data_IF_416900296886
#
_entry.id   IF_416900296886
#
_cell.length_a   1.000
_cell.length_b   1.000
_cell.length_c   1.000
_cell.angle_alpha   90.00
_cell.angle_beta   90.00
_cell.angle_gamma   90.00
#
_symmetry.space_group_name_H-M   'P 1'
#
loop_
_entity.id
_entity.type
_entity.pdbx_description
1 polymer ?
#
# COMPACT_ATOMS: atom_id res chain seq x y z
N UNK A 1 8.26 -5.38 22.28
CA UNK A 1 8.96 -5.79 21.14
C UNK A 1 8.87 -5.58 19.81
N UNK A 2 9.72 -4.87 19.16
CA UNK A 2 9.19 -4.13 18.18
C UNK A 2 8.92 -5.58 16.98
N UNK A 3 7.74 -5.44 16.26
CA UNK A 3 7.37 -6.16 15.53
C UNK A 3 8.12 -6.11 14.20
N UNK A 4 8.92 -7.28 13.74
CA UNK A 4 9.70 -7.22 12.93
C UNK A 4 9.47 -8.20 12.24
N UNK A 5 10.35 -8.08 10.69
CA UNK A 5 9.73 -9.28 9.60
C UNK A 5 10.73 -10.07 9.48
N UNK A 6 10.28 -11.49 9.47
CA UNK A 6 11.10 -12.69 9.05
C UNK A 6 11.66 -12.55 8.16
N UNK A 7 13.46 -12.63 7.76
CA UNK A 7 14.30 -12.38 6.33
C UNK A 7 13.76 -13.93 5.49
N UNK A 8 14.13 -13.32 4.09
CA UNK A 8 14.12 -14.91 3.40
C UNK A 8 12.12 -15.22 3.11
N UNK A 9 10.88 -14.42 3.40
CA UNK A 9 9.93 -15.01 4.00
C UNK A 9 8.76 -13.98 3.07
N UNK A 10 7.42 -14.64 2.47
CA UNK A 10 6.57 -13.85 2.12
C UNK A 10 5.55 -13.31 2.59
N UNK A 11 5.05 -12.60 3.08
CA UNK A 11 4.08 -12.18 3.93
C UNK A 11 2.44 -11.63 3.49
N UNK A 12 1.12 -11.79 3.38
CA UNK A 12 0.34 -11.17 2.52
C UNK A 12 0.02 -10.17 3.88
N UNK A 13 -0.15 -9.37 3.21
CA UNK A 13 -0.76 -7.88 3.33
C UNK A 13 -1.68 -7.61 2.98
N UNK A 14 -2.66 -7.07 4.55
CA UNK A 14 -4.08 -6.14 4.05
C UNK A 14 -3.78 -4.93 4.59
N UNK A 15 -4.30 -3.65 3.71
CA UNK A 15 -4.77 -2.69 4.04
C UNK A 15 -6.61 -2.17 4.62
N UNK A 16 -6.83 -2.32 6.04
CA UNK A 16 -8.00 -2.05 6.69
C UNK A 16 -8.08 -0.42 7.15
N UNK A 17 -8.62 0.59 5.97
CA UNK A 17 -8.89 1.99 6.49
C UNK A 17 -10.04 2.10 7.03
N UNK A 18 -9.97 2.75 8.65
CA UNK A 18 -11.00 2.49 9.33
C UNK A 18 -11.27 4.62 9.49
N UNK A 19 -12.63 4.61 9.46
CA UNK A 19 -12.79 5.81 9.82
C UNK A 19 -13.51 6.02 11.72
N UNK A 20 -12.36 6.14 12.24
CA UNK A 20 -12.12 6.41 13.72
C UNK A 20 -13.23 7.49 14.60
N UNK A 21 -13.18 8.34 13.51
CA UNK A 21 -14.62 9.47 14.03
C UNK A 21 -15.55 9.17 14.13
N UNK A 22 -16.17 8.17 13.56
CA UNK A 22 -17.33 7.80 13.30
C UNK A 22 -17.95 6.99 14.61
N UNK A 23 -19.50 7.01 14.90
CA UNK A 23 -19.88 5.83 16.04
C UNK A 23 -21.15 5.41 15.66
N UNK A 24 -20.80 3.91 14.98
CA UNK A 24 -19.86 3.01 15.46
C UNK A 24 -18.79 3.45 14.43
N UNK A 25 -17.55 2.93 14.69
CA UNK A 25 -16.14 2.73 14.10
C UNK A 25 -17.02 2.75 12.49
N UNK A 26 -16.48 3.32 11.24
CA UNK A 26 -17.08 2.64 10.16
C UNK A 26 -15.58 2.20 9.21
N UNK A 27 -15.47 0.88 8.67
CA UNK A 27 -14.61 0.89 7.35
C UNK A 27 -14.46 1.35 6.13
N UNK A 28 -13.78 2.40 5.93
CA UNK A 28 -13.85 2.82 4.54
C UNK A 28 -12.98 2.38 3.09
N UNK A 29 -12.70 1.08 3.88
CA UNK A 29 -11.72 0.00 2.83
C UNK A 29 -12.92 -0.57 2.06
N UNK A 30 -14.23 -0.31 2.29
CA UNK A 30 -15.09 -0.66 1.32
C UNK A 30 -15.79 0.50 0.15
N UNK A 31 -15.40 1.48 0.81
CA UNK A 31 -15.75 2.71 -0.26
C UNK A 31 -14.23 3.04 -1.37
N UNK A 32 -12.63 2.54 -0.72
CA UNK A 32 -12.31 2.03 -1.52
C UNK A 32 -12.52 1.37 -2.83
N UNK A 33 -12.85 0.26 -2.07
CA UNK A 33 -12.89 -1.00 -3.15
C UNK A 33 -14.36 -0.82 -4.18
N UNK A 34 -15.40 -0.42 -3.60
CA UNK A 34 -16.23 0.29 -4.41
C UNK A 34 -16.13 1.03 -5.26
N UNK A 35 -15.06 2.26 -5.51
CA UNK A 35 -14.63 3.58 -5.52
C UNK A 35 -12.92 2.87 -6.78
N UNK A 36 -12.69 1.77 -6.36
CA UNK A 36 -11.35 1.24 -7.24
C UNK A 36 -10.61 1.53 -8.12
N UNK A 37 -11.63 1.73 -9.37
CA UNK A 37 -11.21 2.57 -10.61
C UNK A 37 -10.53 3.84 -10.36
N UNK A 38 -10.82 4.37 -9.45
CA UNK A 38 -10.42 5.51 -8.80
C UNK A 38 -9.45 6.00 -7.72
N UNK A 39 -9.17 4.98 -6.91
CA UNK A 39 -8.26 4.77 -5.73
C UNK A 39 -7.09 4.05 -6.07
N UNK A 40 -5.72 4.38 -5.46
CA UNK A 40 -4.61 3.47 -5.45
C UNK A 40 -3.99 3.30 -4.30
N UNK A 41 -3.59 2.81 -3.38
CA UNK A 41 -2.52 2.54 -2.64
C UNK A 41 -0.90 2.56 -3.27
N UNK A 42 -0.21 3.07 -2.62
CA UNK A 42 1.11 2.87 -3.43
C UNK A 42 2.15 3.14 -1.62
N UNK A 43 2.89 2.15 -1.93
CA UNK A 43 3.54 1.55 -0.56
C UNK A 43 5.70 1.93 -1.26
N UNK A 44 5.96 2.96 -0.86
CA UNK A 44 7.31 3.49 -0.83
C UNK A 44 8.29 3.20 0.03
N UNK A 45 8.70 1.70 0.01
CA UNK A 45 9.83 1.02 0.71
C UNK A 45 11.37 1.78 0.89
N UNK A 46 12.08 2.75 1.90
CA UNK A 46 13.35 3.09 2.02
C UNK A 46 14.05 2.56 3.01
N UNK A 47 14.94 1.96 2.90
CA UNK A 47 15.79 1.97 3.66
C UNK A 47 16.15 0.22 3.95
N UNK A 48 14.85 -0.50 3.80
CA UNK A 48 14.63 -2.16 3.91
C UNK A 48 14.47 -3.15 2.97
N UNK A 49 15.13 -4.23 2.87
CA UNK A 49 14.81 -5.07 1.85
C UNK A 49 13.84 -5.53 1.68
N UNK A 50 12.49 -5.10 1.45
CA UNK A 50 11.65 -5.46 0.84
C UNK A 50 10.93 -4.51 0.05
N UNK A 51 10.23 -5.85 -1.48
CA UNK A 51 9.63 -5.93 -2.69
C UNK A 51 7.81 -6.08 -2.17
N UNK A 52 7.42 -5.30 -2.82
CA UNK A 52 5.72 -5.47 -2.72
C UNK A 52 5.24 -5.37 -4.06
N UNK A 53 4.42 -6.65 -4.02
CA UNK A 53 3.54 -7.00 -5.14
C UNK A 53 1.91 -6.69 -4.81
N UNK A 54 1.55 -6.24 -5.87
CA UNK A 54 -0.22 -6.17 -5.66
C UNK A 54 -0.78 -7.42 -5.76
N UNK A 55 -1.58 -7.71 -4.72
CA UNK A 55 -2.76 -8.83 -5.03
C UNK A 55 -3.85 -8.75 -5.60
N UNK A 56 -4.27 -7.26 -5.22
CA UNK A 56 -5.21 -7.02 -5.96
C UNK A 56 -5.26 -6.09 -7.59
N UNK A 57 -6.68 -6.11 -8.04
CA UNK A 57 -7.38 -5.15 -9.28
C UNK A 57 -8.44 -4.80 -9.45
N UNK A 58 -8.55 -3.55 -9.93
CA UNK A 58 -10.24 -3.16 -10.54
C UNK A 58 -10.67 -3.60 -11.51
N UNK A 59 -11.67 -3.53 -12.35
CA UNK A 59 -12.15 -4.01 -13.74
C UNK A 59 -11.38 -3.74 -14.80
N UNK A 60 -10.24 -2.86 -14.45
CA UNK A 60 -9.48 -2.51 -15.43
C UNK A 60 -8.06 -3.42 -15.86
N UNK A 61 -7.85 -4.57 -14.67
CA UNK A 61 -6.76 -5.06 -13.95
C UNK A 61 -5.85 -3.75 -13.54
N UNK A 62 -6.07 -2.26 -13.42
CA UNK A 62 -4.98 -2.33 -12.46
C UNK A 62 -5.14 -2.07 -10.90
N UNK A 63 -4.28 -2.23 -9.75
CA UNK A 63 -3.61 -2.05 -8.73
C UNK A 63 -4.94 -1.49 -8.20
N UNK A 64 -4.94 -1.40 -6.92
CA UNK A 64 -6.25 -0.98 -5.96
C UNK A 64 -5.13 -0.86 -4.63
N UNK A 65 -4.16 -2.00 -4.14
CA UNK A 65 -3.46 -2.12 -3.30
C UNK A 65 -4.10 -2.44 -1.65
N UNK A 66 -5.48 -2.68 -1.36
CA UNK A 66 -5.58 -3.39 -0.38
C UNK A 66 -5.17 -4.74 -0.25
N UNK A 67 -4.89 -5.36 -0.81
CA UNK A 67 -4.00 -6.79 -0.22
C UNK A 67 -2.58 -6.59 -1.47
N UNK A 68 -1.75 -7.27 -0.97
CA UNK A 68 -0.12 -6.99 -1.32
C UNK A 68 0.56 -8.38 -1.01
N UNK A 69 1.19 -8.76 -1.64
CA UNK A 69 2.79 -9.43 -1.33
C UNK A 69 3.76 -8.98 -1.17
N UNK A 70 4.62 -9.17 -0.09
CA UNK A 70 5.56 -8.41 0.67
C UNK A 70 6.79 -9.84 0.78
N UNK A 71 8.02 -9.56 -0.09
CA UNK A 71 8.59 -10.72 -0.54
C UNK A 71 9.80 -9.98 0.37
N UNK A 72 10.58 -10.20 1.13
CA UNK A 72 11.31 -10.14 2.48
C UNK A 72 12.94 -10.40 2.28
N UNK A 73 13.73 -9.84 2.01
CA UNK A 73 15.35 -9.82 1.68
C UNK A 73 16.09 -10.44 3.46
N UNK A 74 17.03 -9.90 3.23
CA UNK A 74 18.19 -9.84 4.12
C UNK A 74 18.11 -8.89 5.38
N UNK A 75 18.19 -8.93 6.62
CA UNK A 75 18.12 -8.33 8.10
C UNK A 75 18.55 -6.77 7.07
N UNK A 76 17.30 -5.99 7.68
CA UNK A 76 17.45 -4.55 7.14
C UNK A 76 16.81 -3.60 8.24
N UNK A 77 16.78 -2.09 8.09
CA UNK A 77 16.08 -1.37 8.93
C UNK A 77 15.83 -0.17 7.81
N UNK A 78 14.67 0.26 7.52
CA UNK A 78 13.68 1.11 6.94
C UNK A 78 12.83 1.74 7.63
N UNK A 79 11.96 2.35 6.31
CA UNK A 79 10.77 2.53 6.87
C UNK A 79 9.72 1.75 5.03
N UNK A 80 8.85 2.18 5.11
CA UNK A 80 7.25 1.89 4.19
C UNK A 80 6.31 3.51 4.58
N UNK A 81 6.49 4.20 3.49
CA UNK A 81 5.23 5.01 3.09
C UNK A 81 4.25 4.77 2.71
N UNK A 82 2.99 4.91 2.99
CA UNK A 82 1.78 3.98 2.26
C UNK A 82 0.86 5.21 1.80
N UNK A 83 0.79 5.38 0.72
CA UNK A 83 0.06 6.49 0.30
C UNK A 83 -1.41 6.31 -0.46
N UNK A 84 -2.23 6.43 -0.19
CA UNK A 84 -3.90 6.59 -0.36
C UNK A 84 -3.96 7.62 -1.68
N UNK A 85 -3.87 7.24 -3.09
CA UNK A 85 -4.47 8.25 -4.16
C UNK A 85 -5.84 8.26 -4.69
N UNK A 86 -6.67 9.29 -4.55
CA UNK A 86 -7.63 9.50 -4.84
C UNK A 86 -7.50 10.35 -6.99
N UNK A 87 -8.00 9.91 -7.73
CA UNK A 87 -8.05 9.68 -8.98
C UNK A 87 -6.39 9.81 -9.72
N UNK A 88 -5.85 8.96 -9.16
CA UNK A 88 -4.56 8.95 -10.35
C UNK A 88 -4.55 8.42 -11.58
N UNK A 89 -3.62 8.96 -12.48
CA UNK A 89 -3.70 8.63 -13.65
C UNK A 89 -3.41 6.98 -13.25
N UNK A 90 -3.60 5.96 -13.49
CA UNK A 90 -3.17 4.69 -13.16
C UNK A 90 -2.27 4.15 -14.73
N UNK A 91 -2.71 4.59 -15.78
CA UNK A 91 -2.15 4.37 -17.03
C UNK A 91 -1.17 5.12 -17.10
N UNK A 92 -0.48 5.65 -16.48
CA UNK A 92 0.69 6.38 -16.47
C UNK A 92 2.30 5.73 -16.10
N UNK A 93 3.41 5.75 -16.42
CA UNK A 93 4.46 4.83 -16.73
C UNK A 93 4.84 4.64 -15.52
N UNK A 94 4.59 3.46 -14.91
CA UNK A 94 5.57 2.41 -13.67
C UNK A 94 4.06 2.37 -12.57
N UNK A 95 2.82 3.75 -12.68
CA UNK A 95 2.11 3.23 -12.04
C UNK A 95 1.67 2.23 -11.19
N UNK A 96 1.21 1.30 -12.31
CA UNK A 96 0.68 -0.23 -12.17
C UNK A 96 1.56 -1.06 -11.27
N UNK A 97 3.14 -0.51 -10.79
CA UNK A 97 3.81 -1.03 -10.20
C UNK A 97 4.33 -0.19 -9.13
N UNK A 98 3.76 1.07 -9.03
CA UNK A 98 3.75 1.26 -7.56
C UNK A 98 4.67 2.42 -7.45
N UNK A 99 4.55 3.34 -8.90
CA UNK A 99 5.42 4.76 -9.06
C UNK A 99 4.60 5.63 -8.80
N UNK A 100 4.27 5.85 -7.69
CA UNK A 100 3.27 7.17 -7.14
C UNK A 100 3.66 8.51 -7.75
N UNK A 101 5.33 9.05 -8.14
CA UNK A 101 5.80 10.16 -8.96
C UNK A 101 4.92 10.41 -9.74
N UNK A 102 4.65 9.29 -10.51
CA UNK A 102 3.99 9.53 -11.84
C UNK A 102 2.63 9.34 -11.82
N UNK A 103 1.94 9.07 -10.98
CA UNK A 103 0.45 8.95 -10.38
C UNK A 103 -0.49 10.40 -10.26
N UNK A 104 0.14 11.64 -9.82
CA UNK A 104 -0.77 12.81 -10.19
C UNK A 104 -1.76 12.44 -9.04
N UNK A 105 -3.26 12.97 -9.48
CA UNK A 105 -4.29 12.66 -8.56
C UNK A 105 -3.79 13.37 -7.21
N UNK A 106 -5.20 13.14 -6.28
CA UNK A 106 -5.27 13.96 -4.95
C UNK A 106 -4.64 13.00 -3.90
N UNK A 107 -4.06 13.42 -2.71
CA UNK A 107 -3.63 12.64 -1.85
C UNK A 107 -4.69 12.73 -0.33
N UNK A 108 -5.25 11.49 -0.32
CA UNK A 108 -6.23 11.90 0.87
C UNK A 108 -5.37 11.52 2.36
N UNK A 109 -4.17 10.06 1.89
CA UNK A 109 -3.79 9.74 3.14
C UNK A 109 -2.63 9.54 2.72
N UNK A 110 -1.27 9.80 3.12
CA UNK A 110 0.11 9.52 3.42
C UNK A 110 0.85 9.22 5.01
N UNK A 111 0.99 7.86 4.98
CA UNK A 111 1.49 7.53 6.41
C UNK A 111 2.84 6.77 6.49
N UNK A 112 3.81 6.93 7.07
CA UNK A 112 4.92 6.18 7.40
C UNK A 112 5.38 5.11 8.65
N UNK A 113 5.50 3.83 8.84
CA UNK A 113 5.94 2.99 9.19
C UNK A 113 7.62 2.42 9.64
N UNK A 114 7.77 2.62 10.42
CA UNK A 114 9.42 1.74 10.29
C UNK A 114 9.05 0.46 9.86
N UNK A 115 10.06 -0.25 9.17
CA UNK A 115 10.16 -1.68 8.46
C UNK A 115 11.27 -2.39 9.10
N UNK A 116 11.49 -3.29 9.78
CA UNK A 116 12.54 -3.98 10.60
C UNK A 116 12.20 -5.44 9.94
N UNK A 117 13.90 -6.13 9.65
CA UNK A 117 13.59 -7.47 9.21
C UNK A 117 14.97 -7.72 10.08
N UNK A 118 14.34 -9.24 10.51
CA UNK A 118 15.92 -9.38 12.09
C UNK A 118 15.34 -10.97 11.84
#
# INVERSE_FOLDING_TARGET
VADALTPDSTYAVAVLLLNETANPVDTVSHEVEEECAVHQFFFQVGGANVEVDYSDADVNGNPIGLSTEWIVGAASNGQVTVTLRHQPDKGAPGVASGEVANAGGETDIEVSFPLVVE
#
